data_IF_940409524880
#
_entry.id   IF_940409524880
#
_cell.length_a   1.000
_cell.length_b   1.000
_cell.length_c   1.000
_cell.angle_alpha   90.00
_cell.angle_beta   90.00
_cell.angle_gamma   90.00
#
_symmetry.space_group_name_H-M   'P 1'
#
loop_
_entity.id
_entity.type
_entity.pdbx_description
1 polymer ?
#
# COMPACT_ATOMS: atom_id res chain seq x y z
N UNK A 1 7.35 -6.80 -15.94
CA UNK A 1 7.78 -5.94 -14.53
C UNK A 1 7.12 -7.48 -13.07
N UNK A 2 7.69 -7.75 -12.71
CA UNK A 2 7.57 -9.05 -11.48
C UNK A 2 6.63 -8.00 -10.31
N UNK A 3 5.46 -8.69 -9.71
CA UNK A 3 4.43 -7.90 -8.93
C UNK A 3 4.91 -8.34 -7.52
N UNK A 4 5.13 -7.44 -6.76
CA UNK A 4 5.48 -7.96 -5.57
C UNK A 4 4.81 -7.96 -4.31
N UNK A 5 3.68 -7.07 -4.67
CA UNK A 5 2.36 -6.69 -3.38
C UNK A 5 1.10 -7.90 -4.48
N UNK A 6 1.13 -9.00 -3.81
CA UNK A 6 -0.24 -9.71 -4.25
C UNK A 6 -1.23 -9.28 -3.91
N UNK A 7 -1.32 -9.02 -2.64
CA UNK A 7 -2.87 -7.88 -2.06
C UNK A 7 -1.75 -6.76 -1.80
N UNK A 8 -2.97 -6.14 -1.71
CA UNK A 8 -2.55 -4.41 -1.51
C UNK A 8 -2.10 -4.24 -0.05
N UNK A 9 -0.98 -3.68 0.04
CA UNK A 9 -0.60 -3.33 1.54
C UNK A 9 -1.35 -2.04 2.08
N UNK A 10 -2.29 -2.01 3.53
CA UNK A 10 -3.29 -0.94 3.81
C UNK A 10 -2.33 -0.50 4.83
N UNK A 11 -2.98 0.71 5.38
CA UNK A 11 -2.56 1.26 6.52
C UNK A 11 -2.99 0.68 7.77
N UNK A 12 -1.96 0.86 8.72
CA UNK A 12 -2.29 0.63 10.29
C UNK A 12 -3.20 1.09 10.52
N UNK A 13 -3.61 1.13 12.29
CA UNK A 13 -4.87 1.92 13.04
C UNK A 13 -4.29 3.15 13.32
N UNK A 14 -2.82 3.24 13.56
CA UNK A 14 -2.22 4.19 14.22
C UNK A 14 -1.92 5.39 13.03
N UNK A 15 -2.06 5.00 11.80
CA UNK A 15 -1.86 5.86 10.85
C UNK A 15 -3.40 6.59 10.42
N UNK A 16 -4.20 5.81 10.59
CA UNK A 16 -5.69 6.01 9.95
C UNK A 16 -5.87 7.04 11.21
N UNK A 17 -5.71 7.08 12.21
CA UNK A 17 -5.89 8.03 13.76
C UNK A 17 -5.40 9.40 12.97
N UNK A 18 -4.33 9.13 13.48
CA UNK A 18 -3.23 10.25 12.67
C UNK A 18 -3.45 11.28 11.49
N UNK A 19 -3.82 10.26 10.39
CA UNK A 19 -4.24 10.47 9.03
C UNK A 19 -5.67 10.06 8.57
N UNK A 20 -6.67 10.42 8.50
CA UNK A 20 -7.88 9.74 8.63
C UNK A 20 -7.61 9.64 6.57
N UNK A 21 -7.46 10.77 6.27
CA UNK A 21 -7.57 10.50 4.64
C UNK A 21 -6.93 9.50 4.18
N UNK A 22 -5.42 8.95 5.07
CA UNK A 22 -5.05 7.29 4.20
C UNK A 22 -5.72 6.39 4.38
N UNK A 23 -7.38 6.55 5.08
CA UNK A 23 -8.09 5.33 5.61
C UNK A 23 -8.12 4.11 4.10
N UNK A 24 -8.11 4.96 2.97
CA UNK A 24 -9.05 4.07 1.86
C UNK A 24 -7.65 3.72 0.63
N UNK A 25 -6.24 4.04 1.48
CA UNK A 25 -4.66 4.03 0.54
C UNK A 25 -5.17 2.31 0.32
N UNK A 26 -4.07 1.98 -0.79
CA UNK A 26 -3.70 0.68 -0.99
C UNK A 26 -2.36 0.79 -1.97
N UNK A 27 -1.07 0.33 -1.43
CA UNK A 27 -0.45 0.47 -2.01
C UNK A 27 0.07 -0.82 -2.82
N UNK A 28 0.77 -0.50 -4.17
CA UNK A 28 1.40 -1.85 -5.10
C UNK A 28 2.08 -1.66 -5.68
N UNK A 29 3.38 -2.35 -5.31
CA UNK A 29 4.39 -2.32 -5.90
C UNK A 29 5.09 -3.52 -6.84
N UNK A 30 5.23 -3.20 -8.01
CA UNK A 30 5.86 -4.28 -8.84
C UNK A 30 7.37 -3.37 -9.01
N UNK A 31 8.10 -4.27 -9.30
CA UNK A 31 9.68 -4.13 -9.87
C UNK A 31 9.94 -4.58 -11.33
N UNK A 32 10.56 -3.74 -12.19
CA UNK A 32 10.87 -3.69 -13.67
C UNK A 32 11.93 -4.47 -13.64
N UNK A 33 11.34 -5.52 -14.44
CA UNK A 33 12.37 -6.21 -15.33
C UNK A 33 12.77 -5.93 -16.08
N UNK A 34 14.36 -6.29 -16.48
CA UNK A 34 15.21 -6.00 -17.48
C UNK A 34 15.23 -6.11 -18.77
#
# INVERSE_FOLDING_TARGET
>A
ATVLTRKPVTPGPREIEENPRSRSAKLRGMEKIG
#
